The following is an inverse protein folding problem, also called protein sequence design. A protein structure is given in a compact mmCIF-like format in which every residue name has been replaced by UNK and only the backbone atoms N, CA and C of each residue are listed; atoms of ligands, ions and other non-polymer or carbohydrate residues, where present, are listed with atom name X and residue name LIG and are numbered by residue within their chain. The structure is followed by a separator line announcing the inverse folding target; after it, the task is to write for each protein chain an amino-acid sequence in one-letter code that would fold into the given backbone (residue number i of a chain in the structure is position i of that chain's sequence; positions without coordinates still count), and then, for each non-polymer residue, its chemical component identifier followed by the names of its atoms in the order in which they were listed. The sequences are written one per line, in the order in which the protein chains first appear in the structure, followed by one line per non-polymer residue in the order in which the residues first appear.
data_IF_971818010974
#
_entry.id   IF_971818010974
#
_cell.length_a   1.000
_cell.length_b   1.000
_cell.length_c   1.000
_cell.angle_alpha   90.00
_cell.angle_beta   90.00
_cell.angle_gamma   90.00
#
_symmetry.space_group_name_H-M   'P 1'
#
loop_
_entity.id
_entity.type
_entity.pdbx_description
1 polymer ?
#
# COMPACT_ATOMS: atom_id res chain seq x y z
N UNK A 1 -7.73 5.80 -9.13
CA UNK A 1 -7.77 5.89 -7.76
C UNK A 1 -6.81 4.75 -6.99
N UNK A 2 -6.56 5.34 -5.75
CA UNK A 2 -5.29 4.15 -5.11
C UNK A 2 -6.00 4.00 -3.36
N UNK A 3 -6.18 2.90 -2.86
CA UNK A 3 -6.02 2.97 -1.78
C UNK A 3 -6.04 1.20 -1.50
N UNK A 4 -6.80 0.80 0.05
CA UNK A 4 -6.71 -0.62 0.38
C UNK A 4 -7.59 -1.44 -0.18
N UNK A 5 -7.63 -2.86 -0.22
CA UNK A 5 -8.76 -3.25 -0.93
C UNK A 5 -8.47 -4.88 -0.28
N UNK A 6 -9.66 -5.77 -0.11
CA UNK A 6 -9.79 -7.39 -0.07
C UNK A 6 -10.25 -8.21 -1.27
N UNK A 7 -9.70 -8.93 -2.10
CA UNK A 7 -9.97 -9.87 -3.29
C UNK A 7 -11.12 -10.37 -2.95
N UNK A 8 -12.23 -11.02 -3.19
CA UNK A 8 -12.71 -12.50 -2.96
C UNK A 8 -13.69 -12.91 -1.39
N UNK A 9 -13.58 -11.46 -0.74
CA UNK A 9 -13.72 -11.15 0.92
C UNK A 9 -13.26 -12.45 1.58
N UNK A 10 -12.01 -11.94 1.34
CA UNK A 10 -10.67 -12.58 1.82
C UNK A 10 -9.95 -12.07 2.92
N UNK A 11 -9.57 -12.22 3.68
CA UNK A 11 -9.13 -11.34 4.73
C UNK A 11 -7.44 -10.73 4.55
N UNK A 12 -7.16 -10.99 2.88
CA UNK A 12 -6.28 -10.83 2.35
C UNK A 12 -6.19 -9.28 2.62
N UNK A 13 -5.90 -8.20 2.73
CA UNK A 13 -5.47 -6.64 2.55
C UNK A 13 -4.23 -6.41 1.28
N UNK A 14 -4.74 -5.70 0.68
CA UNK A 14 -3.75 -4.97 -0.50
C UNK A 14 -3.54 -3.38 -0.57
N UNK A 15 -2.83 -3.02 -0.90
CA UNK A 15 -2.83 -1.71 -1.23
C UNK A 15 -2.62 -1.75 -2.72
N UNK A 16 -3.71 -1.26 -3.51
CA UNK A 16 -3.65 -0.65 -5.02
C UNK A 16 -3.94 -0.28 -5.94
N UNK A 17 -4.27 0.62 -7.15
CA UNK A 17 -4.26 0.97 -7.97
C UNK A 17 -4.98 0.59 -8.93
N UNK A 18 -6.09 1.12 -9.37
CA UNK A 18 -7.70 1.08 -10.24
C UNK A 18 -8.15 2.03 -10.63
N UNK A 19 -9.09 2.04 -11.77
CA UNK A 19 -9.84 2.87 -12.34
C UNK A 19 -11.00 3.36 -11.39
N UNK A 20 -10.95 4.72 -11.25
CA UNK A 20 -11.90 5.37 -10.71
C UNK A 20 -13.43 5.18 -11.34
N UNK A 21 -14.17 4.96 -10.95
CA UNK A 21 -15.65 4.73 -10.86
C UNK A 21 -16.38 3.55 -12.06
N UNK A 22 -15.28 2.66 -12.30
CA UNK A 22 -15.81 1.26 -13.12
C UNK A 22 -16.18 0.44 -11.95
N UNK A 23 -16.96 -0.14 -12.06
CA UNK A 23 -17.86 -1.47 -11.58
C UNK A 23 -17.95 -2.94 -12.02
N UNK A 24 -17.36 -4.01 -11.96
CA UNK A 24 -16.35 -4.36 -10.87
C UNK A 24 -15.08 -3.62 -11.12
N UNK A 25 -14.55 -3.23 -9.63
CA UNK A 25 -13.43 -2.82 -9.83
C UNK A 25 -12.05 -3.72 -10.67
N UNK A 26 -11.70 -2.50 -11.31
CA UNK A 26 -10.48 -3.14 -11.87
C UNK A 26 -9.16 -2.81 -11.79
N UNK A 27 -8.40 -3.63 -11.27
CA UNK A 27 -7.02 -3.42 -10.44
C UNK A 27 -5.53 -3.92 -10.81
N UNK A 28 -5.17 -2.44 -11.76
CA UNK A 28 -4.41 -2.22 -12.37
C UNK A 28 -2.74 -2.38 -12.09
N UNK A 29 -2.51 -2.64 -10.57
CA UNK A 29 -1.27 -2.71 -9.71
C UNK A 29 -1.64 -2.89 -8.18
N UNK A 30 -0.65 -3.38 -7.82
CA UNK A 30 -0.40 -4.20 -6.27
C UNK A 30 0.85 -3.99 -5.76
N UNK A 31 0.87 -3.51 -4.64
CA UNK A 31 2.28 -3.12 -4.13
C UNK A 31 2.76 -4.59 -3.35
N UNK A 32 2.06 -4.47 -2.03
CA UNK A 32 2.33 -6.16 -1.11
C UNK A 32 1.43 -7.18 -2.05
N UNK A 33 1.59 -7.37 -3.51
CA UNK A 33 0.85 -8.82 -4.14
C UNK A 33 1.19 -9.90 -3.60
N UNK A 34 2.97 -9.69 -3.59
CA UNK A 34 2.95 -11.72 -2.91
C UNK A 34 3.02 -11.82 -1.59
N UNK A 35 2.96 -10.02 -0.71
CA UNK A 35 2.98 -11.01 0.64
C UNK A 35 1.88 -9.63 1.42
N UNK A 36 0.45 -10.32 1.58
CA UNK A 36 -0.97 -9.75 2.09
C UNK A 36 -0.98 -9.41 3.43
N UNK A 37 -1.51 -8.29 3.93
CA UNK A 37 -1.35 -8.15 5.64
C UNK A 37 -2.66 -9.14 5.49
N UNK A 38 -2.36 -10.11 6.51
CA UNK A 38 -4.15 -11.22 6.96
C UNK A 38 -4.44 -10.92 8.51
N UNK A 39 -3.75 -9.94 9.10
CA UNK A 39 -4.61 -10.37 10.62
C UNK A 39 -4.30 -9.10 11.46
N UNK A 40 -4.22 -8.04 11.00
CA UNK A 40 -3.89 -6.85 11.24
C UNK A 40 -4.41 -5.45 11.15
N UNK A 41 -4.36 -4.25 11.36
CA UNK A 41 -4.75 -2.84 10.61
C UNK A 41 -3.07 -2.43 9.76
N UNK A 42 -3.59 -2.56 8.50
CA UNK A 42 -2.51 -1.80 7.45
C UNK A 42 -2.36 -0.51 7.60
N UNK A 43 -1.21 0.42 7.54
CA UNK A 43 -1.09 1.30 7.57
C UNK A 43 -0.25 2.01 6.27
N UNK A 44 -0.47 2.78 5.34
CA UNK A 44 0.55 2.97 4.37
C UNK A 44 0.88 4.76 4.51
N UNK A 45 2.58 4.51 5.18
CA UNK A 45 3.24 5.50 5.25
C UNK A 45 4.55 6.39 4.77
N UNK A 46 5.13 7.34 4.78
CA UNK A 46 6.08 7.95 4.45
C UNK A 46 6.96 7.94 5.55
N UNK A 47 8.31 7.61 5.76
CA UNK A 47 9.53 7.71 7.16
C UNK A 47 9.94 8.71 7.11
N UNK A 48 10.40 8.69 8.26
CA UNK A 48 11.39 9.87 7.90
C UNK A 48 12.38 10.20 6.94
N UNK A 49 12.71 9.25 6.57
CA UNK A 49 13.86 9.15 5.69
C UNK A 49 13.29 9.05 4.22
N UNK A 50 11.83 9.34 3.63
CA UNK A 50 11.45 9.48 2.93
C UNK A 50 10.60 8.44 2.11
N UNK A 51 10.66 7.24 2.99
CA UNK A 51 10.32 5.73 2.22
C UNK A 51 8.59 5.73 2.59
N UNK A 52 8.31 5.29 1.85
CA UNK A 52 6.95 4.82 1.50
C UNK A 52 7.17 3.28 1.45
N UNK A 53 6.30 3.11 3.28
CA UNK A 53 5.93 1.81 3.49
C UNK A 53 4.81 1.52 3.83
N UNK A 54 4.60 -0.01 3.40
CA UNK A 54 3.01 -0.28 4.16
C UNK A 54 3.44 -1.18 5.41
N UNK A 55 3.15 -0.69 6.73
CA UNK A 55 3.60 -1.51 7.75
C UNK A 55 2.11 -2.05 8.26
N UNK A 56 1.90 -3.34 9.42
CA UNK A 56 1.25 -3.84 10.23
C UNK A 56 1.70 -3.53 11.59
N UNK A 57 0.62 -3.20 12.75
CA UNK A 57 0.79 -3.00 13.97
C UNK A 57 1.10 -4.01 14.57
N UNK A 58 0.99 -5.23 14.15
CA UNK A 58 2.03 -6.86 14.78
C UNK A 58 3.39 -6.91 14.17
N UNK A 59 3.96 -7.27 12.96
CA UNK A 59 4.60 -7.81 11.74
C UNK A 59 5.50 -7.13 11.06
N UNK A 60 5.63 -5.04 11.83
CA UNK A 60 6.12 -4.51 10.88
C UNK A 60 6.00 -3.89 9.77
N UNK A 61 7.02 -3.59 8.75
CA UNK A 61 6.84 -3.32 7.56
C UNK A 61 6.70 -4.61 6.69
N UNK A 62 5.78 -4.86 5.98
CA UNK A 62 5.34 -5.68 5.11
C UNK A 62 5.46 -5.59 3.40
N UNK A 63 6.07 -4.34 3.23
CA UNK A 63 6.33 -3.71 1.82
C UNK A 63 6.78 -2.61 1.69
N UNK A 64 7.67 -2.10 1.02
CA UNK A 64 8.52 -0.81 1.12
C UNK A 64 8.93 -0.44 -0.46
N UNK A 65 8.97 1.13 -0.92
CA UNK A 65 9.84 1.44 -2.25
C UNK A 65 11.06 1.31 -1.51
N UNK A 66 12.14 0.32 -2.24
CA UNK A 66 13.81 -0.08 -2.35
C UNK A 66 14.35 0.99 -1.95
N UNK A 67 13.79 2.16 -2.45
CA UNK A 67 14.55 3.31 -2.00
C UNK A 67 14.39 4.28 -0.78
N UNK A 68 15.67 4.84 -0.37
CA UNK A 68 15.48 5.72 0.92
C UNK A 68 15.84 7.31 0.31
N UNK A 69 15.19 8.34 0.29
CA UNK A 69 15.33 9.55 -0.03
C UNK A 69 15.78 10.62 1.18
N UNK A 70 17.09 11.03 1.31
CA UNK A 70 17.85 11.64 2.31
C UNK A 70 16.98 13.58 1.87
N UNK A 71 15.67 13.42 2.11
CA UNK A 71 14.67 14.44 2.22
C UNK A 71 13.93 14.77 3.62
N UNK A 72 14.20 16.32 3.65
CA UNK A 72 13.54 16.90 4.89
C UNK A 72 11.58 17.22 4.47
N UNK A 73 11.56 16.37 3.67
CA UNK A 73 9.67 16.29 3.43
C UNK A 73 10.30 15.64 2.10
N UNK A 74 8.84 14.84 2.05
CA UNK A 74 8.60 13.71 1.19
C UNK A 74 7.08 13.73 0.96
N UNK A 75 6.53 13.87 -0.65
CA UNK A 75 5.00 13.56 -0.31
C UNK A 75 4.91 12.39 -1.76
N UNK A 76 3.88 10.97 -1.68
CA UNK A 76 3.64 10.62 -2.34
C UNK A 76 2.08 11.26 -3.04
N UNK A 77 2.50 11.07 -4.46
CA UNK A 77 1.69 11.91 -5.57
C UNK A 77 0.95 10.77 -6.88
N UNK A 78 -0.40 10.56 -6.80
CA UNK A 78 -1.10 10.07 -7.75
C UNK A 78 -1.26 10.85 -8.96
N UNK A 79 -0.80 11.59 -9.77
CA UNK A 79 -1.51 12.33 -10.69
C UNK A 79 -2.89 11.83 -11.66
#
# INVERSE_FOLDING_TARGET
ELGFFSPNNSQNLYVGIWFKGIIPRVVLWVANRENPVTDSTANLAITSNGTLILFNGKHGVVWSIGETFASNGSRAELS
#
